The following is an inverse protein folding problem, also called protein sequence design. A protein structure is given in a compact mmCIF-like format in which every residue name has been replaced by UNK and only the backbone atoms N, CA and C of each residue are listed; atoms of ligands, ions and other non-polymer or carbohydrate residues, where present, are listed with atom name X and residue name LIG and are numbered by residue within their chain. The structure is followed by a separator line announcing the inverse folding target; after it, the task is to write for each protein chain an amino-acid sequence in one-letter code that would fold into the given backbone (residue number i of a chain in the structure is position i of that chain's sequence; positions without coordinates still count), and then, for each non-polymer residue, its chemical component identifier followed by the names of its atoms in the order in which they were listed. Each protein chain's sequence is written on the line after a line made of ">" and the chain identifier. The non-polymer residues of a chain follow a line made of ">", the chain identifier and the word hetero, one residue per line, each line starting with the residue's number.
data_IF_328689130543
#
_entry.id   IF_328689130543
#
_cell.length_a   1.000
_cell.length_b   1.000
_cell.length_c   1.000
_cell.angle_alpha   90.00
_cell.angle_beta   90.00
_cell.angle_gamma   90.00
#
_symmetry.space_group_name_H-M   'P 1'
#
loop_
_entity.id
_entity.type
_entity.pdbx_description
1 polymer ?
#
# COMPACT_ATOMS: atom_id res chain seq x y z
N UNK A 1 5.07 4.13 11.11
CA UNK A 1 6.33 3.62 10.85
C UNK A 1 6.64 2.31 10.57
N UNK A 2 7.08 1.64 9.83
CA UNK A 2 7.36 0.21 9.42
C UNK A 2 9.02 0.53 9.51
N UNK A 3 9.18 -0.69 8.69
CA UNK A 3 10.77 -1.18 8.42
C UNK A 3 11.32 0.18 7.21
N UNK A 4 12.80 0.32 7.90
CA UNK A 4 13.08 1.50 7.58
C UNK A 4 12.74 2.97 8.62
N UNK A 5 12.22 2.84 9.30
CA UNK A 5 12.25 3.99 10.39
C UNK A 5 11.54 5.31 9.57
N UNK A 6 12.62 5.95 10.65
CA UNK A 6 12.07 7.53 10.08
C UNK A 6 12.64 7.92 8.57
N UNK A 7 13.94 6.85 8.37
CA UNK A 7 14.46 7.03 7.08
C UNK A 7 13.61 6.83 5.73
N UNK A 8 12.42 6.03 5.89
CA UNK A 8 12.05 5.78 5.24
C UNK A 8 10.12 6.35 5.07
N UNK A 9 9.97 6.43 6.41
CA UNK A 9 8.48 6.63 6.60
C UNK A 9 8.08 8.43 6.42
N UNK A 10 9.34 9.49 7.18
CA UNK A 10 9.86 10.56 6.40
C UNK A 10 10.46 10.95 5.41
N UNK A 11 11.11 10.47 4.89
CA UNK A 11 12.38 10.39 4.07
C UNK A 11 11.36 10.17 2.74
N UNK A 12 10.57 9.59 2.55
CA UNK A 12 9.92 9.32 1.11
C UNK A 12 8.86 10.73 1.04
N UNK A 13 8.74 11.36 1.76
CA UNK A 13 7.02 12.62 1.88
C UNK A 13 7.94 13.74 1.05
N UNK A 14 8.89 13.84 1.11
CA UNK A 14 9.13 14.92 -0.36
C UNK A 14 10.74 15.00 -0.87
N UNK A 15 10.91 15.76 -1.73
CA UNK A 15 12.16 15.69 -2.10
C UNK A 15 13.24 16.12 -1.60
N UNK A 16 12.71 17.09 -0.98
CA UNK A 16 14.23 17.70 -0.37
C UNK A 16 13.74 17.63 1.35
N UNK A 17 14.71 17.26 2.35
CA UNK A 17 14.16 17.20 3.55
C UNK A 17 15.40 17.17 4.52
N UNK A 18 14.89 17.74 5.92
CA UNK A 18 16.15 17.88 6.51
C UNK A 18 15.22 17.33 7.74
N UNK A 19 15.83 16.24 8.38
CA UNK A 19 15.32 15.97 9.31
C UNK A 19 16.53 15.73 10.68
N UNK A 20 15.83 15.84 11.64
CA UNK A 20 16.19 16.63 12.90
C UNK A 20 16.76 14.71 14.08
N UNK A 21 17.28 14.09 13.87
CA UNK A 21 17.32 13.09 15.12
C UNK A 21 17.07 12.77 16.33
N UNK A 22 17.58 14.10 17.01
CA UNK A 22 17.78 14.53 18.29
C UNK A 22 15.99 14.72 18.90
N UNK A 23 15.14 14.87 17.87
CA UNK A 23 13.74 15.64 18.04
C UNK A 23 12.94 14.49 17.89
N UNK A 24 13.23 13.02 17.04
CA UNK A 24 12.49 11.86 17.46
C UNK A 24 12.39 11.40 18.40
N UNK A 25 10.88 11.37 19.24
CA UNK A 25 10.36 11.07 20.19
C UNK A 25 11.23 9.23 20.67
N UNK A 26 11.55 8.74 21.93
CA UNK A 26 12.26 7.19 21.94
C UNK A 26 12.01 6.92 23.19
N UNK A 27 11.37 6.08 23.69
CA UNK A 27 10.92 4.58 25.03
C UNK A 27 12.07 4.93 25.10
N UNK A 28 13.23 4.69 25.09
CA UNK A 28 14.22 4.03 25.92
C UNK A 28 15.49 4.99 25.38
N UNK A 29 16.66 5.67 26.15
CA UNK A 29 17.80 6.01 25.76
C UNK A 29 19.10 4.67 25.77
N UNK A 30 20.03 5.22 24.85
CA UNK A 30 20.82 4.62 24.53
C UNK A 30 21.38 4.38 23.18
N UNK A 31 19.84 5.11 22.14
CA UNK A 31 20.34 4.56 20.42
C UNK A 31 20.91 5.58 20.15
N UNK A 32 21.64 5.12 19.04
CA UNK A 32 22.64 6.10 18.25
C UNK A 32 22.01 6.49 16.78
N UNK A 33 22.48 7.25 16.14
CA UNK A 33 21.67 8.17 15.03
C UNK A 33 21.06 7.13 13.74
N UNK A 34 21.88 6.42 13.23
CA UNK A 34 21.75 5.34 12.79
C UNK A 34 20.51 4.02 12.91
N UNK A 35 20.75 3.86 14.46
CA UNK A 35 19.16 2.79 14.89
C UNK A 35 18.18 3.96 15.13
N UNK A 36 18.24 5.13 15.63
CA UNK A 36 17.08 6.13 15.35
C UNK A 36 16.56 5.81 14.25
N UNK A 37 17.73 7.04 13.02
CA UNK A 37 17.08 6.63 11.48
C UNK A 37 16.62 5.41 11.24
N UNK A 38 16.59 4.23 11.48
CA UNK A 38 16.28 2.75 10.68
C UNK A 38 15.37 1.71 11.78
N UNK A 39 14.97 2.64 12.74
CA UNK A 39 14.25 1.78 13.85
C UNK A 39 13.08 1.70 13.42
N UNK A 40 12.30 0.39 13.70
CA UNK A 40 10.61 0.56 13.59
C UNK A 40 9.95 0.56 14.83
N UNK A 41 9.34 1.48 14.65
CA UNK A 41 8.38 2.20 15.32
C UNK A 41 6.95 2.19 15.39
N UNK A 42 6.03 1.10 15.41
CA UNK A 42 4.32 0.79 14.62
C UNK A 42 3.87 1.76 15.17
N UNK A 43 2.62 2.01 14.67
CA UNK A 43 1.77 3.48 15.07
C UNK A 43 2.04 4.44 14.97
N UNK A 44 2.99 4.87 14.48
CA UNK A 44 3.35 6.57 14.02
C UNK A 44 2.99 6.43 12.90
N UNK A 45 2.61 7.85 12.94
CA UNK A 45 2.46 8.68 11.91
C UNK A 45 3.10 9.92 11.58
N UNK A 46 4.15 10.02 10.15
CA UNK A 46 4.43 11.29 9.76
C UNK A 46 3.47 11.91 8.70
N UNK A 47 3.65 13.62 9.05
CA UNK A 47 2.15 14.23 8.33
C UNK A 47 3.21 15.32 7.83
N UNK A 48 3.06 15.96 6.48
CA UNK A 48 3.24 17.30 5.93
C UNK A 48 2.33 18.40 6.23
N UNK A 49 2.51 19.37 7.24
CA UNK A 49 2.06 20.56 7.81
C UNK A 49 2.50 21.55 7.22
N UNK A 50 1.51 23.02 6.66
CA UNK A 50 2.08 23.95 6.30
C UNK A 50 2.55 24.67 7.47
N UNK A 51 3.70 25.40 7.82
CA UNK A 51 4.10 26.31 8.95
C UNK A 51 3.51 26.50 9.51
N UNK A 52 2.04 27.59 9.10
CA UNK A 52 1.56 27.93 9.34
C UNK A 52 0.03 27.64 10.36
N UNK A 53 0.15 26.27 9.83
CA UNK A 53 -0.73 25.45 10.41
C UNK A 53 -0.70 24.57 11.43
N UNK A 54 1.15 23.85 11.94
CA UNK A 54 1.71 23.72 12.77
C UNK A 54 1.24 23.54 14.44
N UNK A 55 1.44 24.92 14.81
CA UNK A 55 0.53 25.30 16.31
C UNK A 55 -0.76 24.20 16.80
N UNK A 56 -1.32 24.76 15.59
CA UNK A 56 -2.76 24.18 15.47
C UNK A 56 -3.40 22.68 15.41
N UNK A 57 -2.30 22.30 14.14
CA UNK A 57 -2.01 20.88 14.62
C UNK A 57 -1.57 19.98 15.89
N UNK A 58 -0.85 20.84 16.67
CA UNK A 58 0.17 19.93 17.61
C UNK A 58 -1.12 20.49 18.60
N UNK A 59 -2.37 21.62 18.69
CA UNK A 59 -3.22 21.35 19.63
C UNK A 59 -4.05 20.16 19.49
N UNK A 60 -4.55 20.08 18.43
CA UNK A 60 -5.48 19.03 18.01
C UNK A 60 -5.39 18.10 18.12
N UNK A 61 -3.64 17.06 17.99
CA UNK A 61 -2.82 16.39 18.80
C UNK A 61 -3.28 16.04 20.25
N UNK A 62 -2.89 17.02 20.93
CA UNK A 62 -2.72 17.21 22.44
C UNK A 62 -4.39 16.90 22.77
N UNK A 63 -5.09 17.87 21.95
CA UNK A 63 -7.19 17.63 22.63
C UNK A 63 -7.12 16.12 22.68
N UNK A 64 -6.74 14.91 21.36
CA UNK A 64 -6.71 13.66 21.36
C UNK A 64 -6.26 13.13 22.08
N UNK A 65 -5.12 13.25 22.84
CA UNK A 65 -4.54 12.95 23.73
C UNK A 65 -3.31 11.79 22.61
N UNK A 66 -2.96 12.22 22.04
CA UNK A 66 -1.74 12.32 20.98
C UNK A 66 -0.53 12.83 21.49
N UNK A 67 1.07 12.29 21.14
CA UNK A 67 2.16 13.37 21.06
C UNK A 67 2.40 13.54 19.82
N UNK A 68 2.68 14.73 19.65
CA UNK A 68 3.06 15.18 18.29
C UNK A 68 3.89 16.04 18.19
N UNK A 69 5.37 16.29 17.62
CA UNK A 69 6.64 16.72 17.50
C UNK A 69 7.05 16.65 16.04
N UNK A 70 7.46 17.60 16.04
CA UNK A 70 8.36 18.79 14.66
C UNK A 70 9.63 18.25 14.56
N UNK A 71 9.65 17.02 14.17
CA UNK A 71 11.41 16.25 13.29
C UNK A 71 11.98 16.72 12.07
N UNK A 72 11.07 16.83 11.24
CA UNK A 72 11.68 17.53 9.98
C UNK A 72 11.07 19.16 9.06
N UNK A 73 12.21 19.64 8.56
CA UNK A 73 11.50 20.19 7.92
C UNK A 73 12.00 20.23 5.70
N UNK A 74 10.58 20.47 5.25
CA UNK A 74 10.67 20.30 3.69
C UNK A 74 11.56 21.85 3.17
N UNK A 75 12.67 21.15 2.19
CA UNK A 75 13.08 22.28 1.55
C UNK A 75 13.13 22.67 0.23
N UNK A 76 14.22 23.29 -0.28
CA UNK A 76 14.06 23.27 -1.55
C UNK A 76 15.13 22.46 -2.42
N UNK A 77 15.90 22.28 -1.53
CA UNK A 77 17.60 21.36 -2.21
C UNK A 77 16.88 19.45 -1.98
N UNK A 78 16.47 19.48 -3.18
CA UNK A 78 15.96 17.72 -3.67
C UNK A 78 17.29 16.86 -2.57
N UNK A 79 17.21 16.49 -1.59
CA UNK A 79 18.60 16.24 -1.01
C UNK A 79 17.86 15.50 0.05
N UNK A 80 17.80 13.92 0.98
CA UNK A 80 17.74 13.75 2.45
C UNK A 80 18.55 14.21 3.37
N UNK A 81 18.82 14.34 3.75
CA UNK A 81 19.89 15.19 5.16
C UNK A 81 19.05 14.99 6.56
N UNK A 82 20.17 13.47 7.27
CA UNK A 82 19.42 13.70 8.51
C UNK A 82 20.72 13.92 9.52
N UNK A 83 20.29 14.91 10.52
CA UNK A 83 21.07 15.55 11.15
C UNK A 83 21.07 15.00 13.16
N UNK A 84 21.95 14.40 13.50
CA UNK A 84 22.26 14.10 14.97
C UNK A 84 23.63 14.40 15.79
N UNK A 85 23.10 15.07 16.93
CA UNK A 85 24.07 15.69 17.73
C UNK A 85 24.83 17.36 16.99
N UNK A 86 24.42 17.22 16.14
CA UNK A 86 24.71 18.70 15.32
C UNK A 86 25.68 18.35 14.31
N UNK A 87 25.21 16.88 13.58
CA UNK A 87 26.12 16.29 12.67
C UNK A 87 25.47 15.98 11.27
N UNK A 88 25.61 16.27 10.80
CA UNK A 88 25.03 15.08 9.42
C UNK A 88 25.57 13.60 9.24
N UNK A 89 24.77 12.86 9.41
CA UNK A 89 24.96 11.39 9.41
C UNK A 89 25.16 10.75 8.09
N UNK A 90 23.62 11.52 7.21
CA UNK A 90 23.38 11.40 6.05
C UNK A 90 22.99 12.98 5.61
N UNK A 91 23.67 12.10 3.78
CA UNK A 91 23.03 14.14 3.06
C UNK A 91 23.32 12.96 1.76
N UNK A 92 22.02 12.41 1.01
CA UNK A 92 22.18 11.97 0.00
C UNK A 92 21.51 13.15 -0.74
N UNK A 93 21.55 12.69 -2.31
CA UNK A 93 20.61 13.52 -3.71
C UNK A 93 19.30 12.92 -4.04
N UNK A 94 17.92 13.06 -3.91
CA UNK A 94 16.98 12.60 -4.50
C UNK A 94 17.35 12.27 -5.51
N UNK A 95 17.78 12.37 -6.59
CA UNK A 95 18.53 11.27 -7.53
C UNK A 95 19.17 10.09 -7.80
N UNK A 96 20.06 10.17 -6.28
CA UNK A 96 20.65 8.87 -5.95
C UNK A 96 19.79 7.99 -5.31
N UNK A 97 18.88 8.65 -4.61
CA UNK A 97 17.87 7.70 -3.92
C UNK A 97 16.55 6.82 -4.72
N UNK A 98 15.91 7.87 -6.00
CA UNK A 98 15.24 7.47 -6.86
C UNK A 98 16.02 6.39 -8.01
N UNK A 99 17.01 6.01 -8.02
CA UNK A 99 17.79 5.08 -9.03
C UNK A 99 18.58 4.55 -7.74
N UNK A 100 18.50 4.25 -7.04
CA UNK A 100 19.40 3.79 -5.81
C UNK A 100 21.23 3.35 -6.62
N UNK A 101 21.34 5.11 -7.26
CA UNK A 101 22.89 4.97 -7.23
C UNK A 101 23.12 4.73 -8.95
N UNK A 102 21.83 4.03 -9.27
CA UNK A 102 22.20 2.89 -11.11
C UNK A 102 20.82 3.81 -11.84
N UNK A 103 21.40 4.06 -12.83
CA UNK A 103 20.34 3.91 -14.40
C UNK A 103 20.17 2.43 -14.62
N UNK A 104 19.20 1.96 -14.57
CA UNK A 104 18.75 0.62 -14.95
C UNK A 104 17.97 0.84 -16.15
N UNK A 105 18.47 0.18 -17.45
CA UNK A 105 18.06 -0.12 -18.73
C UNK A 105 17.57 -1.09 -19.02
N UNK A 106 16.08 -2.04 -19.77
CA UNK A 106 16.26 -3.12 -19.75
C UNK A 106 16.13 -3.06 -21.55
N UNK A 107 15.31 -4.20 -21.97
CA UNK A 107 15.16 -4.54 -23.50
C UNK A 107 14.46 -6.19 -23.36
N UNK A 108 13.24 -5.34 -23.25
CA UNK A 108 12.06 -6.49 -23.00
C UNK A 108 11.71 -6.86 -24.54
N UNK A 109 11.57 -8.48 -24.89
CA UNK A 109 10.91 -9.24 -26.09
C UNK A 109 9.44 -9.77 -25.93
N UNK A 110 8.49 -9.01 -26.25
CA UNK A 110 7.59 -9.79 -26.19
C UNK A 110 6.92 -10.57 -27.54
N UNK A 111 6.80 -11.69 -27.41
CA UNK A 111 6.77 -13.09 -27.90
C UNK A 111 5.28 -12.81 -28.48
N UNK A 112 4.61 -13.48 -29.83
CA UNK A 112 3.51 -13.37 -29.62
C UNK A 112 2.64 -14.39 -29.06
N UNK A 113 1.50 -14.61 -28.81
CA UNK A 113 0.93 -16.08 -27.77
C UNK A 113 1.19 -16.70 -28.52
N UNK A 114 1.51 -17.80 -27.96
CA UNK A 114 1.20 -19.39 -28.91
C UNK A 114 0.09 -19.79 -29.61
N UNK A 115 -0.46 -19.83 -30.76
CA UNK A 115 -1.71 -20.25 -31.28
C UNK A 115 -2.32 -21.63 -31.11
N UNK A 116 -1.60 -22.37 -30.57
CA UNK A 116 -1.90 -24.17 -30.42
C UNK A 116 -2.52 -24.01 -28.77
N UNK A 117 -1.67 -23.19 -27.87
CA UNK A 117 -1.95 -23.04 -26.89
C UNK A 117 -2.93 -21.29 -26.49
N UNK A 118 -3.92 -21.36 -27.63
CA UNK A 118 -4.93 -20.00 -27.59
C UNK A 118 -6.08 -20.52 -25.99
N UNK A 119 -5.88 -19.54 -25.20
CA UNK A 119 -7.06 -19.94 -24.07
C UNK A 119 -8.12 -19.98 -24.72
N UNK A 120 -8.97 -18.85 -25.49
CA UNK A 120 -10.16 -19.25 -25.83
C UNK A 120 -10.82 -20.85 -26.46
N UNK A 121 -9.78 -21.45 -26.89
CA UNK A 121 -10.17 -22.08 -27.59
C UNK A 121 -10.73 -23.53 -26.91
N UNK A 122 -12.05 -23.81 -27.20
CA UNK A 122 -13.03 -24.49 -26.41
C UNK A 122 -12.17 -26.09 -26.42
N UNK A 123 -12.10 -26.44 -25.23
CA UNK A 123 -11.30 -27.77 -24.69
C UNK A 123 -12.45 -28.79 -25.27
N UNK A 124 -11.85 -29.85 -25.77
CA UNK A 124 -13.08 -31.09 -25.72
C UNK A 124 -13.31 -31.60 -23.90
N UNK A 125 -14.59 -32.14 -23.95
CA UNK A 125 -14.48 -32.31 -22.53
C UNK A 125 -14.97 -33.90 -22.91
N UNK A 126 -14.93 -34.88 -22.24
CA UNK A 126 -14.89 -36.17 -22.60
C UNK A 126 -16.18 -36.77 -21.20
N UNK A 127 -15.73 -36.49 -19.96
CA UNK A 127 -16.36 -36.36 -18.87
C UNK A 127 -16.67 -34.82 -18.41
N UNK A 128 -18.21 -34.06 -18.52
CA UNK A 128 -18.17 -33.27 -17.80
C UNK A 128 -18.22 -33.09 -16.30
N UNK A 129 -18.79 -33.47 -15.40
CA UNK A 129 -19.28 -33.79 -14.12
C UNK A 129 -17.44 -33.71 -13.62
N UNK A 130 -16.66 -34.34 -14.32
CA UNK A 130 -15.14 -34.83 -13.50
C UNK A 130 -14.69 -33.12 -14.10
N UNK A 131 -14.65 -32.49 -15.23
CA UNK A 131 -14.31 -31.45 -15.66
C UNK A 131 -14.50 -30.01 -14.68
N UNK A 132 -15.61 -30.31 -14.34
CA UNK A 132 -16.63 -29.25 -13.64
C UNK A 132 -15.87 -29.44 -11.99
N UNK A 133 -15.57 -30.85 -11.86
CA UNK A 133 -14.87 -31.19 -10.43
C UNK A 133 -13.45 -30.58 -10.47
N UNK A 134 -13.08 -30.61 -11.40
CA UNK A 134 -11.29 -30.25 -11.37
C UNK A 134 -11.30 -28.80 -11.43
N UNK A 135 -12.40 -28.42 -12.21
CA UNK A 135 -12.30 -26.94 -12.40
C UNK A 135 -12.38 -26.35 -11.20
N UNK A 136 -13.80 -26.84 -10.39
CA UNK A 136 -13.98 -26.39 -9.23
C UNK A 136 -12.71 -26.56 -7.92
N UNK A 137 -11.60 -27.21 -8.09
CA UNK A 137 -11.07 -27.84 -7.46
C UNK A 137 -9.66 -26.62 -7.43
N UNK A 138 -9.78 -25.98 -8.93
CA UNK A 138 -8.32 -25.26 -9.41
C UNK A 138 -8.02 -24.26 -8.12
N UNK A 139 -7.29 -23.82 -7.96
CA UNK A 139 -6.98 -22.62 -6.41
C UNK A 139 -7.40 -21.19 -7.30
N UNK A 140 -7.35 -21.02 -8.44
CA UNK A 140 -7.86 -19.65 -8.81
C UNK A 140 -9.02 -19.57 -9.36
N UNK A 141 -10.18 -20.64 -9.14
CA UNK A 141 -11.62 -20.64 -9.17
C UNK A 141 -12.14 -21.40 -7.99
N UNK A 142 -11.82 -22.16 -7.32
CA UNK A 142 -11.99 -22.23 -5.57
C UNK A 142 -13.00 -21.02 -5.20
N UNK A 143 -13.99 -21.37 -4.77
CA UNK A 143 -14.34 -19.94 -3.47
C UNK A 143 -13.21 -19.64 -2.11
N UNK A 144 -12.85 -18.35 -2.55
CA UNK A 144 -11.96 -17.93 -1.25
C UNK A 144 -12.26 -17.65 0.10
N UNK A 145 -13.77 -17.68 0.53
CA UNK A 145 -14.35 -17.93 1.60
C UNK A 145 -13.84 -18.06 2.64
N UNK A 146 -13.13 -19.12 2.91
CA UNK A 146 -12.49 -19.45 4.24
C UNK A 146 -11.00 -18.17 4.42
N UNK A 147 -10.50 -18.26 3.25
CA UNK A 147 -9.64 -17.19 3.75
C UNK A 147 -10.16 -15.52 4.03
N UNK A 148 -11.21 -15.42 3.23
CA UNK A 148 -11.62 -13.78 3.04
C UNK A 148 -12.01 -13.64 4.91
N UNK A 149 -12.88 -14.74 5.34
CA UNK A 149 -13.55 -14.86 6.68
C UNK A 149 -12.77 -14.39 8.03
N UNK A 150 -11.16 -15.03 7.36
CA UNK A 150 -9.72 -14.79 8.29
C UNK A 150 -9.85 -13.21 8.70
N UNK A 151 -9.90 -12.37 7.78
CA UNK A 151 -9.60 -10.82 7.79
C UNK A 151 -10.87 -10.37 7.79
N UNK A 152 -10.63 -8.97 8.71
CA UNK A 152 -11.81 -7.99 8.69
C UNK A 152 -12.26 -7.32 7.22
N UNK A 153 -13.62 -7.88 7.59
CA UNK A 153 -13.98 -7.59 5.56
C UNK A 153 -14.91 -6.26 5.99
N UNK A 154 -15.26 -5.68 7.24
CA UNK A 154 -15.83 -4.89 7.18
C UNK A 154 -15.48 -3.35 8.39
N UNK A 155 -14.18 -3.06 8.15
CA UNK A 155 -13.97 -2.56 9.34
C UNK A 155 -14.14 -1.07 8.89
N UNK A 156 -14.34 -0.07 9.93
CA UNK A 156 -15.03 0.65 10.48
C UNK A 156 -16.42 1.18 10.05
N UNK A 157 -17.36 -0.01 9.65
CA UNK A 157 -18.47 -0.38 9.44
C UNK A 157 -19.32 0.60 8.63
N UNK A 158 -18.10 1.06 7.57
CA UNK A 158 -18.50 1.35 6.60
C UNK A 158 -18.64 0.90 5.12
N UNK A 159 -18.70 -0.73 4.92
CA UNK A 159 -18.74 -1.14 4.04
C UNK A 159 -20.31 -1.31 3.42
N UNK A 160 -20.67 -1.05 2.39
CA UNK A 160 -21.79 -0.79 1.81
C UNK A 160 -21.84 -2.62 1.07
N UNK A 161 -20.72 -3.22 0.49
CA UNK A 161 -20.89 -4.03 -0.33
C UNK A 161 -19.81 -5.03 0.80
N UNK A 162 -20.23 -6.04 1.10
CA UNK A 162 -19.02 -7.30 1.48
C UNK A 162 -18.77 -8.38 1.01
N UNK A 163 -17.56 -9.14 1.09
CA UNK A 163 -16.86 -9.69 0.23
C UNK A 163 -17.87 -10.68 -0.87
N UNK A 164 -18.51 -11.46 0.21
CA UNK A 164 -19.47 -12.46 -0.42
C UNK A 164 -20.67 -11.75 -0.07
N UNK A 165 -21.82 -11.44 -0.93
CA UNK A 165 -22.58 -11.11 -1.19
C UNK A 165 -24.08 -12.26 -1.10
N UNK A 166 -25.19 -11.87 -1.74
CA UNK A 166 -26.86 -12.56 -2.21
C UNK A 166 -27.03 -13.32 -1.11
N UNK A 167 -28.40 -14.40 -1.11
CA UNK A 167 -29.30 -14.28 -0.01
C UNK A 167 -28.18 -15.10 0.67
N UNK A 168 -27.39 -16.12 0.63
CA UNK A 168 -26.77 -17.05 1.56
C UNK A 168 -25.05 -16.65 1.69
N UNK A 169 -24.77 -15.21 0.88
CA UNK A 169 -23.65 -14.85 1.45
C UNK A 169 -22.09 -15.56 0.98
N UNK A 170 -22.59 -16.50 -0.54
CA UNK A 170 -21.53 -17.25 -0.86
C UNK A 170 -21.51 -16.28 -2.68
N UNK A 171 -21.94 -15.79 -2.97
CA UNK A 171 -21.29 -15.13 -4.00
C UNK A 171 -20.60 -14.18 -4.28
N UNK A 172 -19.16 -14.45 -4.42
CA UNK A 172 -17.74 -13.37 -4.41
C UNK A 172 -18.59 -11.98 -4.97
N UNK A 173 -18.21 -11.01 -4.42
CA UNK A 173 -17.94 -9.35 -5.08
C UNK A 173 -16.90 -8.82 -5.12
N UNK A 174 -16.53 -8.78 -6.63
CA UNK A 174 -15.11 -8.09 -7.34
C UNK A 174 -14.80 -6.69 -7.39
N UNK A 175 -15.92 -6.28 -6.35
CA UNK A 175 -16.10 -4.65 -6.40
C UNK A 175 -15.99 -4.36 -4.69
N UNK A 176 -15.47 -3.42 -4.64
CA UNK A 176 -15.32 -2.57 -3.06
C UNK A 176 -16.61 -1.44 -3.14
N UNK A 177 -16.92 -1.18 -2.25
CA UNK A 177 -17.92 0.00 -1.51
C UNK A 177 -18.22 -0.14 -0.81
N UNK A 178 -17.32 1.39 -0.08
CA UNK A 178 -17.66 1.99 1.10
C UNK A 178 -18.27 3.19 1.32
N UNK A 179 -18.63 3.67 2.76
CA UNK A 179 -19.19 4.69 2.50
C UNK A 179 -17.79 5.96 3.13
N UNK A 180 -17.29 6.77 2.64
CA UNK A 180 -16.60 8.25 3.42
C UNK A 180 -17.23 8.00 4.37
N UNK A 181 -15.81 8.08 5.47
CA UNK A 181 -15.96 8.09 6.91
C UNK A 181 -16.19 9.96 7.16
N UNK A 182 -17.13 10.29 7.92
CA UNK A 182 -16.97 11.64 8.60
C UNK A 182 -17.10 11.83 10.28
N UNK A 183 -16.45 12.74 10.65
CA UNK A 183 -16.60 12.87 12.48
C UNK A 183 -17.97 12.65 12.49
N UNK A 184 -19.16 13.61 12.04
CA UNK A 184 -20.52 14.20 12.53
C UNK A 184 -21.27 13.26 11.56
N UNK A 185 -22.80 13.13 11.66
CA UNK A 185 -23.73 12.49 11.19
C UNK A 185 -23.57 11.35 9.89
N UNK A 186 -24.34 11.88 8.93
CA UNK A 186 -24.40 10.33 8.02
C UNK A 186 -23.88 10.87 6.23
N UNK A 187 -23.40 10.12 5.87
CA UNK A 187 -22.48 10.43 3.94
C UNK A 187 -23.07 9.31 3.50
N UNK A 188 -23.65 9.61 2.71
CA UNK A 188 -23.84 8.66 1.26
C UNK A 188 -23.31 8.50 0.40
N UNK A 189 -22.01 9.76 0.15
CA UNK A 189 -20.96 9.55 -0.92
C UNK A 189 -20.51 7.89 -0.26
N UNK A 190 -20.08 7.55 -1.56
CA UNK A 190 -19.10 6.32 -1.13
C UNK A 190 -18.17 6.38 -2.60
N UNK A 191 -16.78 5.37 -1.92
CA UNK A 191 -15.87 5.24 -2.60
C UNK A 191 -16.16 3.69 -3.20
N UNK A 192 -15.73 3.77 -4.73
CA UNK A 192 -15.82 2.50 -5.25
C UNK A 192 -14.43 1.77 -5.70
N UNK A 193 -13.96 0.64 -5.82
CA UNK A 193 -12.74 0.28 -6.60
C UNK A 193 -13.69 -1.51 -6.56
N UNK A 194 -13.05 -1.50 -8.18
CA UNK A 194 -13.43 -3.24 -8.70
C UNK A 194 -11.99 -3.17 -9.65
N UNK A 195 -12.01 -5.10 -9.90
CA UNK A 195 -10.60 -5.27 -10.56
C UNK A 195 -11.21 -6.67 -11.51
N UNK A 196 -10.37 -6.81 -11.95
CA UNK A 196 -10.66 -8.00 -12.66
C UNK A 196 -8.98 -8.68 -13.17
N UNK A 197 -9.02 -9.75 -13.24
CA UNK A 197 -7.71 -10.66 -13.18
C UNK A 197 -8.22 -11.88 -13.77
N UNK A 198 -7.55 -12.07 -14.36
CA UNK A 198 -7.65 -14.26 -14.49
C UNK A 198 -5.76 -14.15 -14.86
N UNK A 199 -5.30 -14.62 -14.34
CA UNK A 199 -3.58 -15.66 -14.46
C UNK A 199 -3.34 -16.00 -14.92
N UNK A 200 -4.21 -17.24 -15.86
CA UNK A 200 -4.10 -17.90 -16.99
C UNK A 200 -4.04 -17.09 -18.61
N UNK A 201 -5.14 -16.46 -18.37
CA UNK A 201 -5.44 -15.59 -19.82
C UNK A 201 -3.78 -14.64 -19.73
N UNK A 202 -3.25 -13.76 -18.75
CA UNK A 202 -2.19 -13.50 -18.26
C UNK A 202 -1.25 -13.98 -18.70
N UNK A 203 -0.92 -14.59 -18.08
CA UNK A 203 0.47 -15.71 -18.54
C UNK A 203 0.33 -16.40 -20.49
N UNK A 204 -0.80 -16.69 -20.32
CA UNK A 204 -0.97 -16.65 -22.31
C UNK A 204 -0.53 -15.53 -23.04
N UNK A 205 -1.20 -14.55 -22.31
CA UNK A 205 -1.51 -12.78 -23.24
C UNK A 205 -1.42 -12.15 -22.48
N UNK A 206 -0.41 -10.98 -22.11
CA UNK A 206 -0.42 -10.23 -21.52
C UNK A 206 -1.20 -8.96 -21.73
N UNK A 207 -1.13 -8.76 -23.06
CA UNK A 207 -2.03 -8.21 -23.76
C UNK A 207 -3.82 -8.43 -23.66
N UNK A 208 -4.12 -9.66 -23.92
CA UNK A 208 -5.48 -10.25 -23.26
C UNK A 208 -5.75 -9.95 -22.17
N UNK A 209 -4.76 -10.40 -21.51
CA UNK A 209 -4.89 -10.11 -19.66
C UNK A 209 -5.04 -8.90 -19.17
N UNK A 210 -4.30 -7.70 -19.70
CA UNK A 210 -4.42 -5.93 -19.91
C UNK A 210 -5.71 -5.50 -20.11
N UNK A 211 -6.34 -6.65 -20.79
CA UNK A 211 -7.79 -6.25 -21.78
C UNK A 211 -8.71 -6.65 -20.59
N UNK A 212 -8.62 -7.89 -20.28
CA UNK A 212 -9.79 -8.47 -19.55
C UNK A 212 -9.80 -7.56 -18.16
#
# INVERSE_FOLDING_TARGET
>A
FGAGGVSVAIGELADGLHINLDKVPKKYAGLDGTEIAISESQERMAVVVDPSDVEKFLEYANEENLEATVVAEVTEDPRLVLEWRGKEIVNLSRAFLDTNGAHQETTVEVDMPEKDANFFKKPEVADVKEKWLETLADLNECSQKGLVEKFDGSIGAGSVFMPHGGKYQKTETQTMVAKLPVLKGDCDTVTMMSYGFDPYLSSWSPYHGAMY
#
